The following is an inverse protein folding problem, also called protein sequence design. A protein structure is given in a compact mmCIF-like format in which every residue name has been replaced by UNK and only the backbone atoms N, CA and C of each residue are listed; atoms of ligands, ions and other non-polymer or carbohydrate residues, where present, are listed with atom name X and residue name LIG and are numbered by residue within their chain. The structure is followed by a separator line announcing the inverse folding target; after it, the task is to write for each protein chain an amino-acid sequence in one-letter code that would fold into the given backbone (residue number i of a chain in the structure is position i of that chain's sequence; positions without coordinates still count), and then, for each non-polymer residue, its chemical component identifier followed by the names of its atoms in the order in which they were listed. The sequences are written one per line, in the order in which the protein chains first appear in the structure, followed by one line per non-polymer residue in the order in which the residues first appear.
data_IF_894939930804
#
_entry.id   IF_894939930804
#
_cell.length_a   1.000
_cell.length_b   1.000
_cell.length_c   1.000
_cell.angle_alpha   90.00
_cell.angle_beta   90.00
_cell.angle_gamma   90.00
#
_symmetry.space_group_name_H-M   'P 1'
#
loop_
_entity.id
_entity.type
_entity.pdbx_description
1 polymer ?
#
# COMPACT_ATOMS: atom_id res chain seq x y z
N UNK A 1 25.03 14.61 6.05
CA UNK A 1 23.68 15.05 5.69
C UNK A 1 22.97 14.05 4.88
N UNK A 2 21.52 14.20 5.75
CA UNK A 2 20.93 12.39 5.31
C UNK A 2 19.70 13.47 4.20
N UNK A 3 19.81 12.51 3.14
CA UNK A 3 19.46 12.87 1.73
C UNK A 3 16.96 12.59 2.46
N UNK A 4 16.68 13.54 1.69
CA UNK A 4 15.22 13.33 1.92
C UNK A 4 14.87 12.38 1.11
N UNK A 5 13.75 11.26 1.42
CA UNK A 5 13.31 10.43 0.83
C UNK A 5 12.68 10.94 -0.86
N UNK A 6 13.46 10.08 -1.98
CA UNK A 6 13.33 11.11 -3.50
C UNK A 6 11.66 10.71 -3.73
N UNK A 7 10.87 11.83 -3.50
CA UNK A 7 9.43 11.61 -3.74
C UNK A 7 9.35 12.06 -5.18
N UNK A 8 7.94 11.45 -6.11
CA UNK A 8 8.16 11.54 -7.56
C UNK A 8 8.40 13.29 -7.75
N UNK A 9 9.43 13.34 -8.68
CA UNK A 9 9.64 14.02 -9.44
C UNK A 9 8.38 13.68 -11.07
N UNK A 10 7.66 14.17 -11.35
CA UNK A 10 7.14 14.03 -12.72
C UNK A 10 7.89 14.37 -14.10
N UNK A 11 7.99 13.39 -14.97
CA UNK A 11 8.59 13.53 -16.14
C UNK A 11 8.45 14.88 -16.55
N UNK A 12 8.75 15.46 -17.29
CA UNK A 12 8.92 16.73 -17.81
C UNK A 12 7.85 16.39 -19.12
N UNK A 13 6.73 16.67 -19.06
CA UNK A 13 5.34 15.95 -20.29
C UNK A 13 5.53 14.65 -20.46
N UNK A 14 4.53 13.98 -20.76
CA UNK A 14 4.62 12.67 -21.61
C UNK A 14 5.01 12.60 -22.86
N UNK A 15 6.32 12.02 -22.68
CA UNK A 15 7.36 11.22 -24.07
C UNK A 15 5.87 10.52 -25.03
N UNK A 16 5.44 10.74 -26.04
CA UNK A 16 4.42 10.27 -26.57
C UNK A 16 4.70 8.76 -27.19
N UNK A 17 4.18 7.96 -26.07
CA UNK A 17 4.59 6.98 -26.38
C UNK A 17 3.51 5.34 -26.42
N UNK A 18 3.60 4.42 -27.34
CA UNK A 18 2.81 3.55 -27.85
C UNK A 18 2.38 2.81 -26.68
N UNK A 19 0.41 2.71 -27.28
CA UNK A 19 -0.34 2.09 -26.40
C UNK A 19 -0.18 0.30 -25.95
N UNK A 20 0.28 0.61 -24.84
CA UNK A 20 0.08 -0.59 -24.09
C UNK A 20 1.68 -1.51 -23.34
N UNK A 21 2.39 0.32 -23.24
CA UNK A 21 3.43 -0.34 -22.42
C UNK A 21 3.01 0.21 -20.77
N UNK A 22 3.20 -0.94 -19.75
CA UNK A 22 2.42 -0.65 -18.59
C UNK A 22 3.99 -0.63 -17.61
N UNK A 23 3.95 1.27 -17.56
CA UNK A 23 4.83 1.45 -16.57
C UNK A 23 4.90 1.06 -15.42
N UNK A 24 6.28 0.94 -14.61
CA UNK A 24 6.26 0.53 -13.11
C UNK A 24 6.03 1.86 -12.18
N UNK A 25 4.95 1.55 -11.08
CA UNK A 25 4.58 2.61 -10.19
C UNK A 25 5.78 3.77 -9.62
N UNK A 26 5.58 5.14 -9.70
CA UNK A 26 7.03 5.19 -8.76
C UNK A 26 6.77 5.22 -7.09
N UNK A 27 8.38 4.81 -6.49
CA UNK A 27 8.31 4.67 -5.56
C UNK A 27 7.32 5.41 -4.18
N UNK A 28 7.59 6.54 -4.68
CA UNK A 28 6.43 7.45 -4.06
C UNK A 28 5.83 8.62 -4.57
N UNK A 29 5.05 9.05 -3.92
CA UNK A 29 4.31 10.26 -4.52
C UNK A 29 3.84 11.25 -3.50
N UNK A 30 4.87 12.32 -3.22
CA UNK A 30 4.38 13.26 -2.28
C UNK A 30 3.71 14.95 -2.62
N UNK A 31 3.18 14.36 -3.65
CA UNK A 31 2.22 15.62 -4.05
C UNK A 31 1.08 16.75 -3.37
N UNK A 32 0.58 15.32 -2.62
CA UNK A 32 -0.80 15.74 -1.67
C UNK A 32 -0.28 16.67 -0.71
N UNK A 33 -0.55 17.69 0.04
CA UNK A 33 -0.42 18.20 1.38
C UNK A 33 -0.80 17.49 2.28
N UNK A 34 -2.34 16.70 1.94
CA UNK A 34 -2.56 15.91 3.48
C UNK A 34 -2.36 14.67 3.46
N UNK A 35 -1.52 13.48 2.77
CA UNK A 35 -1.11 12.30 2.50
C UNK A 35 0.17 12.48 2.12
N UNK A 36 1.06 11.57 2.30
CA UNK A 36 1.96 10.95 1.32
C UNK A 36 1.65 9.72 0.81
N UNK A 37 1.84 9.30 -0.42
CA UNK A 37 1.71 7.85 -0.87
C UNK A 37 2.51 6.86 -0.92
N UNK A 38 3.26 5.67 -0.70
CA UNK A 38 4.28 4.26 -1.08
C UNK A 38 3.79 3.60 -2.14
N UNK A 39 4.37 3.17 -3.20
CA UNK A 39 4.07 2.02 -3.61
C UNK A 39 4.65 0.63 -3.63
N UNK A 40 3.94 -0.29 -3.60
CA UNK A 40 5.00 -1.32 -3.61
C UNK A 40 4.89 -2.48 -4.52
N UNK A 41 5.43 -3.35 -5.63
CA UNK A 41 4.79 -4.18 -6.21
C UNK A 41 5.63 -5.72 -6.38
N UNK A 42 4.77 -5.94 -6.69
CA UNK A 42 5.26 -7.65 -6.56
C UNK A 42 4.84 -8.29 -7.70
N UNK A 43 5.24 -9.55 -8.52
CA UNK A 43 5.27 -10.20 -9.46
C UNK A 43 4.22 -11.30 -9.11
N UNK A 44 3.66 -12.04 -10.08
CA UNK A 44 2.64 -12.84 -9.95
C UNK A 44 3.11 -14.43 -8.54
N UNK A 45 4.68 -15.19 -8.77
CA UNK A 45 5.23 -15.36 -8.35
C UNK A 45 5.25 -15.28 -6.32
N UNK A 46 5.18 -13.64 -6.37
CA UNK A 46 5.43 -12.85 -4.93
C UNK A 46 6.56 -12.50 -4.84
N UNK A 47 7.26 -12.30 -5.72
CA UNK A 47 8.71 -12.16 -5.35
C UNK A 47 8.60 -10.36 -5.64
N UNK A 48 9.47 -9.48 -5.63
CA UNK A 48 9.08 -7.95 -5.08
C UNK A 48 9.77 -7.19 -6.13
N UNK A 49 8.82 -6.71 -7.12
CA UNK A 49 9.35 -5.99 -8.56
C UNK A 49 10.40 -5.20 -8.49
N UNK A 50 10.86 -4.26 -7.28
CA UNK A 50 11.80 -3.51 -6.55
C UNK A 50 12.09 -3.08 -5.35
N UNK A 51 13.12 -3.97 -4.82
CA UNK A 51 13.22 -3.98 -3.32
C UNK A 51 13.66 -2.85 -2.73
N UNK A 52 13.71 -1.54 -3.73
CA UNK A 52 14.08 -0.41 -3.26
C UNK A 52 12.84 0.65 -2.73
N UNK A 53 11.54 -0.21 -3.67
CA UNK A 53 9.87 0.19 -3.46
C UNK A 53 9.89 0.43 -1.67
N UNK A 54 9.73 -0.95 -1.11
CA UNK A 54 9.72 -1.50 0.31
C UNK A 54 10.81 -0.57 1.35
N UNK A 55 11.82 0.19 1.11
CA UNK A 55 12.69 0.69 1.50
C UNK A 55 12.75 2.37 1.58
N UNK A 56 12.12 2.67 0.62
CA UNK A 56 11.61 4.36 0.41
C UNK A 56 10.42 4.15 1.20
N UNK A 57 9.55 3.45 1.13
CA UNK A 57 7.92 3.24 1.72
C UNK A 57 8.47 3.59 3.83
N UNK A 58 9.29 2.56 3.66
CA UNK A 58 9.68 2.43 4.91
C UNK A 58 10.54 3.63 5.86
N UNK A 59 10.99 4.18 4.57
CA UNK A 59 11.65 5.66 4.98
C UNK A 59 11.16 6.80 4.71
N UNK A 60 9.60 6.73 4.21
CA UNK A 60 9.41 8.03 4.00
C UNK A 60 8.34 7.86 5.73
N UNK A 61 7.65 6.57 5.76
CA UNK A 61 6.86 6.80 7.52
C UNK A 61 7.60 7.10 8.75
N UNK A 62 9.23 7.05 8.47
CA UNK A 62 9.91 7.13 9.54
C UNK A 62 10.04 9.15 9.36
N UNK A 63 10.13 9.30 8.29
CA UNK A 63 10.72 10.50 7.73
C UNK A 63 9.79 11.57 8.53
N UNK A 64 8.23 11.19 8.32
CA UNK A 64 6.59 11.60 8.53
C UNK A 64 6.61 11.35 10.38
N UNK A 65 7.01 10.70 10.50
CA UNK A 65 6.79 10.40 12.66
C UNK A 65 7.80 11.25 13.14
N UNK A 66 9.16 11.88 12.68
CA UNK A 66 10.12 12.28 13.18
C UNK A 66 9.93 13.53 12.63
N UNK A 67 8.84 14.27 11.94
CA UNK A 67 8.19 15.46 11.94
C UNK A 67 7.15 15.60 12.72
N UNK A 68 6.49 14.84 13.01
CA UNK A 68 4.52 14.67 13.90
C UNK A 68 5.42 14.82 15.31
N UNK A 69 4.51 15.55 16.17
CA UNK A 69 4.83 15.62 17.32
C UNK A 69 4.03 14.21 18.29
N UNK A 70 4.73 13.80 19.39
CA UNK A 70 5.17 12.87 19.80
C UNK A 70 5.41 11.25 18.65
N UNK A 71 5.55 11.45 17.27
CA UNK A 71 6.31 10.39 16.70
C UNK A 71 5.38 9.69 16.42
N UNK A 72 3.57 10.01 16.23
CA UNK A 72 2.44 9.79 16.09
C UNK A 72 2.23 9.75 14.02
N UNK A 73 1.83 8.45 13.40
CA UNK A 73 1.65 8.06 11.83
C UNK A 73 0.22 7.42 12.05
N UNK A 74 -0.07 7.58 11.15
CA UNK A 74 -1.47 7.25 10.21
C UNK A 74 -1.06 6.26 9.53
N UNK A 75 -0.58 4.42 9.18
CA UNK A 75 -0.45 4.52 7.83
C UNK A 75 -1.78 3.32 7.17
N UNK A 76 -2.18 3.71 6.24
CA UNK A 76 -2.98 2.78 5.57
C UNK A 76 -2.84 2.03 4.44
N UNK A 77 -2.57 1.21 4.57
CA UNK A 77 -1.94 -0.12 3.90
C UNK A 77 -3.05 -0.91 2.86
N UNK A 78 -3.12 -0.53 1.46
CA UNK A 78 -4.29 -1.01 0.05
C UNK A 78 -3.60 -2.14 -0.34
N UNK A 79 -4.32 -3.61 -0.48
CA UNK A 79 -3.68 -4.68 -1.48
C UNK A 79 -4.83 -5.01 -2.69
N UNK A 80 -4.38 -4.41 -3.78
CA UNK A 80 -5.68 -4.28 -4.77
C UNK A 80 -6.37 -5.25 -5.51
N UNK A 81 -7.10 -4.96 -6.27
CA UNK A 81 -7.88 -6.43 -6.77
C UNK A 81 -7.32 -6.77 -8.19
N UNK A 82 -7.09 -8.15 -8.60
CA UNK A 82 -6.64 -8.56 -10.25
C UNK A 82 -7.07 -7.79 -11.32
N UNK A 83 -8.44 -7.20 -10.97
CA UNK A 83 -9.04 -6.33 -12.55
C UNK A 83 -8.43 -5.22 -12.16
N UNK A 84 -7.81 -4.22 -11.43
CA UNK A 84 -7.19 -3.52 -11.73
C UNK A 84 -5.65 -3.19 -11.83
N UNK A 85 -5.23 -3.57 -12.98
CA UNK A 85 -3.68 -3.08 -13.42
C UNK A 85 -3.96 -1.46 -12.87
N UNK A 86 -2.56 -1.16 -12.75
CA UNK A 86 -2.21 -0.13 -12.00
C UNK A 86 -2.21 1.09 -12.79
N UNK A 87 -3.01 1.23 -14.21
CA UNK A 87 -2.74 2.51 -15.12
C UNK A 87 -3.46 3.51 -14.95
N UNK A 88 -3.84 4.64 -14.70
CA UNK A 88 -4.71 5.44 -14.74
C UNK A 88 -6.21 5.34 -15.44
N UNK A 89 -7.33 5.64 -14.82
CA UNK A 89 -8.63 5.24 -15.48
C UNK A 89 -8.51 6.34 -17.16
N UNK A 90 -8.61 5.49 -17.75
CA UNK A 90 -8.94 6.70 -19.47
C UNK A 90 -10.28 7.49 -18.97
N UNK A 91 -9.89 8.99 -19.70
CA UNK A 91 -11.12 9.94 -19.42
C UNK A 91 -12.48 9.38 -19.64
N UNK A 92 -13.56 9.34 -18.74
CA UNK A 92 -14.11 8.54 -19.12
C UNK A 92 -14.49 7.57 -18.18
N UNK A 93 -13.91 6.39 -17.76
CA UNK A 93 -14.22 5.31 -17.33
C UNK A 93 -14.38 5.26 -15.68
N UNK A 94 -14.66 4.28 -15.41
CA UNK A 94 -14.93 4.33 -14.00
C UNK A 94 -13.66 4.17 -12.97
N UNK A 95 -13.56 5.27 -11.61
CA UNK A 95 -12.42 5.29 -11.47
C UNK A 95 -11.19 3.90 -10.66
N UNK A 96 -10.55 3.75 -11.21
CA UNK A 96 -9.60 2.53 -10.96
C UNK A 96 -8.92 2.82 -8.96
N UNK A 97 -8.87 1.37 -8.63
CA UNK A 97 -8.18 1.42 -7.12
C UNK A 97 -7.51 2.24 -6.25
N UNK A 98 -6.99 2.96 -7.81
CA UNK A 98 -5.80 3.83 -7.28
C UNK A 98 -6.51 4.82 -6.70
N UNK A 99 -7.37 5.40 -7.70
CA UNK A 99 -7.98 6.88 -7.51
C UNK A 99 -8.88 6.65 -6.45
N UNK A 100 -9.36 5.39 -5.90
CA UNK A 100 -10.65 5.38 -5.05
C UNK A 100 -9.78 4.96 -3.15
N UNK A 101 -8.40 4.44 -3.39
CA UNK A 101 -7.33 4.56 -2.50
C UNK A 101 -7.07 6.11 -2.13
N UNK A 102 -6.82 6.98 -3.02
CA UNK A 102 -6.15 8.28 -3.12
C UNK A 102 -7.50 9.35 -2.23
N UNK A 103 -8.72 8.87 -3.05
CA UNK A 103 -9.74 9.87 -2.48
C UNK A 103 -9.96 9.17 -0.95
N UNK A 104 -9.45 8.27 -0.31
CA UNK A 104 -9.63 7.30 1.11
C UNK A 104 -8.46 8.26 2.02
N UNK A 105 -7.37 8.35 1.05
CA UNK A 105 -6.44 9.01 1.88
C UNK A 105 -6.50 10.32 1.94
N UNK A 106 -7.32 11.22 0.98
CA UNK A 106 -7.75 12.67 0.91
C UNK A 106 -8.70 12.80 2.33
N UNK A 107 -9.31 12.00 2.45
CA UNK A 107 -10.72 11.92 3.50
C UNK A 107 -10.08 11.74 4.88
N UNK A 108 -9.07 10.76 5.13
CA UNK A 108 -7.97 10.28 6.26
C UNK A 108 -7.42 11.41 6.56
N UNK A 109 -6.78 11.83 5.82
CA UNK A 109 -6.18 13.40 5.97
C UNK A 109 -6.64 14.87 6.57
N UNK A 110 -7.81 15.05 5.64
CA UNK A 110 -8.91 16.62 5.99
C UNK A 110 -9.02 15.96 7.43
N UNK A 111 -10.16 14.65 7.40
CA UNK A 111 -10.00 14.46 9.20
C UNK A 111 -8.91 14.67 10.34
N UNK A 112 -7.55 14.09 9.71
CA UNK A 112 -6.37 14.23 10.42
C UNK A 112 -5.98 15.64 10.63
N UNK A 113 -6.03 16.59 10.05
CA UNK A 113 -6.43 17.64 10.12
C UNK A 113 -7.01 18.59 11.03
N UNK A 114 -8.83 18.15 10.61
CA UNK A 114 -9.81 19.12 11.61
C UNK A 114 -9.64 18.64 13.03
N UNK A 115 -9.42 17.56 13.00
CA UNK A 115 -9.31 16.85 15.08
C UNK A 115 -7.63 17.27 15.27
N UNK A 116 -6.56 18.07 14.72
CA UNK A 116 -5.59 19.06 15.38
C UNK A 116 -5.20 19.91 14.20
N UNK A 117 -5.26 21.01 13.85
CA UNK A 117 -5.13 22.11 13.03
C UNK A 117 -3.75 22.67 13.52
N UNK A 118 -3.07 22.35 14.53
CA UNK A 118 -1.86 23.21 14.80
C UNK A 118 -0.97 21.81 14.25
N UNK A 119 -1.28 20.77 14.57
CA UNK A 119 -0.45 19.63 14.81
C UNK A 119 -0.93 18.51 13.63
N UNK A 120 -1.38 18.28 12.46
CA UNK A 120 -2.34 17.37 12.01
C UNK A 120 -1.29 15.91 12.22
N UNK A 121 -1.88 15.00 12.69
CA UNK A 121 -0.84 13.26 11.75
C UNK A 121 -0.67 13.38 11.06
N UNK A 122 0.09 13.10 10.69
CA UNK A 122 1.06 12.64 8.95
C UNK A 122 -0.06 11.39 8.60
N UNK A 123 -0.55 11.15 7.50
CA UNK A 123 -1.21 10.19 6.60
C UNK A 123 -0.40 9.57 5.80
N UNK A 124 0.30 8.65 5.52
CA UNK A 124 0.58 8.03 4.78
C UNK A 124 0.18 6.68 4.03
N UNK A 125 -0.16 6.60 2.95
CA UNK A 125 -0.69 5.59 2.12
C UNK A 125 0.62 4.40 1.34
N UNK A 126 0.32 3.62 1.56
CA UNK A 126 1.06 2.28 1.15
C UNK A 126 0.04 1.29 0.22
N UNK A 127 0.24 1.79 -1.29
CA UNK A 127 0.05 0.40 -1.68
C UNK A 127 0.52 -0.71 -2.52
N UNK A 128 0.13 -1.59 -2.36
CA UNK A 128 0.63 -2.87 -2.30
C UNK A 128 -0.17 -3.19 -3.90
N UNK A 129 1.16 -3.54 -4.72
CA UNK A 129 0.57 -3.93 -6.22
C UNK A 129 0.91 -5.19 -7.30
N UNK A 130 0.48 -5.58 -7.74
CA UNK A 130 0.95 -7.00 -8.33
C UNK A 130 0.43 -6.88 -9.82
N UNK A 131 1.07 -7.09 -11.20
CA UNK A 131 0.67 -7.45 -12.59
C UNK A 131 -0.28 -8.22 -12.21
N UNK A 132 -1.38 -8.22 -12.58
CA UNK A 132 -2.67 -9.65 -13.10
C UNK A 132 -2.14 -9.64 -14.59
N UNK A 133 -2.09 -10.66 -15.19
CA UNK A 133 -2.22 -11.70 -16.56
C UNK A 133 -3.43 -10.64 -17.28
N UNK A 134 -3.61 -9.43 -17.86
CA UNK A 134 -4.54 -9.28 -18.89
C UNK A 134 -5.16 -10.75 -19.60
N UNK A 135 -6.22 -11.00 -19.59
CA UNK A 135 -6.92 -12.29 -19.73
C UNK A 135 -7.63 -11.57 -21.30
N UNK A 136 -7.24 -11.70 -22.80
CA UNK A 136 -7.74 -11.58 -23.28
C UNK A 136 -8.21 -13.34 -23.96
N UNK A 137 -9.96 -13.50 -23.88
CA UNK A 137 -10.37 -14.59 -24.36
C UNK A 137 -11.96 -14.82 -23.28
N UNK A 138 -12.31 -15.69 -24.52
CA UNK A 138 -13.74 -16.54 -24.06
C UNK A 138 -14.09 -16.78 -22.67
N UNK A 139 -15.39 -16.59 -21.96
CA UNK A 139 -15.88 -16.63 -21.17
C UNK A 139 -15.68 -18.41 -19.75
N UNK A 140 -14.89 -19.20 -20.62
CA UNK A 140 -14.55 -20.24 -19.55
C UNK A 140 -13.23 -20.09 -19.48
N UNK A 141 -12.58 -19.43 -19.64
CA UNK A 141 -11.10 -18.49 -18.84
C UNK A 141 -11.06 -17.80 -17.58
N UNK A 142 -12.32 -17.42 -17.98
CA UNK A 142 -12.67 -16.86 -16.17
C UNK A 142 -12.72 -18.07 -15.05
N UNK A 143 -13.55 -19.03 -15.23
CA UNK A 143 -13.15 -19.94 -14.23
C UNK A 143 -12.33 -20.59 -13.98
N UNK A 144 -10.99 -20.95 -14.77
CA UNK A 144 -9.78 -21.74 -14.36
C UNK A 144 -9.06 -20.55 -14.58
N UNK A 145 -9.09 -18.90 -14.42
CA UNK A 145 -8.59 -18.12 -14.18
C UNK A 145 -8.42 -17.88 -12.79
N UNK A 146 -9.83 -18.42 -11.96
CA UNK A 146 -10.28 -18.00 -10.57
C UNK A 146 -9.02 -19.00 -9.71
N UNK A 147 -9.29 -20.38 -10.10
CA UNK A 147 -8.67 -21.21 -9.64
C UNK A 147 -6.68 -20.74 -9.78
N UNK A 148 -6.57 -21.06 -10.58
CA UNK A 148 -5.20 -20.55 -11.04
C UNK A 148 -4.68 -19.22 -10.39
N UNK A 149 -5.55 -18.31 -10.15
CA UNK A 149 -5.53 -17.03 -9.34
C UNK A 149 -5.51 -17.64 -7.83
N UNK A 150 -6.41 -18.61 -7.03
CA UNK A 150 -6.22 -19.09 -5.68
C UNK A 150 -4.78 -19.42 -5.87
N UNK A 151 -4.05 -19.64 -6.00
CA UNK A 151 -2.93 -19.99 -6.12
C UNK A 151 -2.02 -18.99 -6.55
N UNK A 152 -2.18 -18.21 -7.36
CA UNK A 152 -1.82 -17.11 -6.88
C UNK A 152 -2.03 -15.98 -6.01
N UNK A 153 -2.75 -16.04 -5.52
CA UNK A 153 -3.17 -15.04 -4.05
C UNK A 153 -2.36 -15.84 -3.28
N UNK A 154 -2.19 -17.43 -3.21
CA UNK A 154 -1.27 -17.85 -1.98
C UNK A 154 0.02 -17.47 -2.38
N UNK A 155 0.25 -17.55 -3.25
CA UNK A 155 1.89 -17.09 -3.65
C UNK A 155 2.47 -15.68 -3.15
N UNK A 156 1.55 -14.72 -3.88
CA UNK A 156 1.79 -13.16 -3.62
C UNK A 156 1.58 -13.38 -2.01
N UNK A 157 0.48 -13.36 -1.56
CA UNK A 157 0.19 -13.61 0.23
C UNK A 157 1.46 -14.43 0.59
N UNK A 158 2.27 -14.55 0.17
CA UNK A 158 3.33 -15.44 0.72
C UNK A 158 4.17 -14.82 1.56
N UNK A 159 5.24 -15.23 1.80
CA UNK A 159 6.32 -14.84 2.70
C UNK A 159 6.69 -13.40 2.66
N UNK A 160 7.01 -12.92 1.11
CA UNK A 160 7.59 -11.60 1.17
C UNK A 160 6.65 -10.35 1.21
N UNK A 161 5.67 -10.92 1.02
CA UNK A 161 4.42 -9.75 1.23
C UNK A 161 4.03 -9.69 2.83
N UNK A 162 4.22 -11.00 3.16
CA UNK A 162 3.74 -11.16 4.62
C UNK A 162 5.20 -10.45 5.43
N UNK A 163 6.14 -10.54 5.38
CA UNK A 163 7.43 -9.36 5.55
C UNK A 163 7.11 -7.96 5.58
N UNK A 164 6.68 -7.73 4.11
CA UNK A 164 6.58 -6.41 4.08
C UNK A 164 5.49 -5.70 4.64
N UNK A 165 3.85 -6.66 5.16
CA UNK A 165 3.28 -6.26 5.63
C UNK A 165 3.86 -5.65 7.19
N UNK A 166 4.83 -6.94 7.45
CA UNK A 166 5.46 -6.75 9.14
C UNK A 166 6.05 -5.59 9.33
N UNK A 167 7.04 -5.38 8.12
CA UNK A 167 7.64 -3.77 8.46
C UNK A 167 7.27 -2.62 7.95
N UNK A 168 6.27 -2.75 7.74
CA UNK A 168 5.26 -1.70 7.44
C UNK A 168 4.49 -1.06 9.19
N UNK A 169 3.85 -2.48 9.31
CA UNK A 169 2.95 -2.25 10.92
C UNK A 169 4.22 -2.06 12.06
N UNK A 170 5.46 -2.88 12.34
CA UNK A 170 6.76 -2.57 13.24
C UNK A 170 7.22 -1.22 12.76
N UNK A 171 7.28 -0.28 11.61
CA UNK A 171 8.21 0.72 10.95
C UNK A 171 7.11 1.77 11.49
N UNK A 172 5.64 1.71 11.41
CA UNK A 172 4.42 2.35 11.66
C UNK A 172 4.45 2.83 13.73
N UNK A 173 4.62 1.58 13.83
CA UNK A 173 4.43 1.38 16.16
C UNK A 173 5.40 1.89 16.55
N UNK A 174 6.65 1.47 15.88
CA UNK A 174 7.96 2.79 16.98
C UNK A 174 8.31 2.97 16.76
N UNK A 175 8.20 3.23 18.61
CA UNK A 175 8.29 4.70 19.68
C UNK A 175 7.02 5.47 19.51
N UNK A 176 5.82 5.08 18.77
CA UNK A 176 4.77 5.44 19.29
C UNK A 176 3.34 4.57 19.67
N UNK A 177 3.12 4.51 20.69
CA UNK A 177 1.79 3.50 21.12
C UNK A 177 0.36 4.40 20.61
N UNK A 178 0.70 5.52 20.25
CA UNK A 178 -0.89 6.26 19.36
C UNK A 178 -1.06 6.28 17.74
N UNK A 179 0.69 5.36 17.01
CA UNK A 179 0.47 5.74 15.93
C UNK A 179 -0.90 4.54 15.48
N UNK A 180 -1.24 4.63 14.12
CA UNK A 180 -2.42 3.42 13.44
C UNK A 180 -2.01 2.89 12.41
N UNK A 181 -2.53 1.09 12.21
CA UNK A 181 -2.13 0.79 10.88
C UNK A 181 -3.33 0.38 10.21
N UNK A 182 -4.00 0.91 9.43
CA UNK A 182 -5.23 0.40 8.99
C UNK A 182 -4.81 -0.52 7.22
N UNK A 183 -5.44 -1.87 7.60
CA UNK A 183 -5.03 -2.77 6.36
C UNK A 183 -6.44 -2.51 5.56
N UNK A 184 -6.40 -2.81 4.56
CA UNK A 184 -7.31 -3.14 3.40
C UNK A 184 -6.60 -3.93 2.40
N UNK A 185 -7.85 -4.67 1.96
CA UNK A 185 -8.05 -5.47 0.68
C UNK A 185 -8.98 -5.44 0.50
N UNK A 186 -9.21 -5.13 -1.23
CA UNK A 186 -10.44 -5.17 -2.02
C UNK A 186 -10.38 -6.39 -2.88
N UNK A 187 -11.72 -6.82 -3.18
CA UNK A 187 -11.99 -8.16 -3.87
C UNK A 187 -10.38 -9.28 -3.60
N UNK A 188 -9.92 -9.84 -4.89
CA UNK A 188 -9.23 -10.77 -4.40
C UNK A 188 -7.91 -9.71 -4.12
N UNK A 189 -7.50 -8.74 -3.10
CA UNK A 189 -6.33 -8.76 -2.79
C UNK A 189 -6.90 -8.29 -1.24
N UNK A 190 -8.79 -9.15 -0.97
CA UNK A 190 -8.86 -8.77 0.50
C UNK A 190 -8.48 -10.39 0.71
N UNK A 191 -7.88 -11.27 -0.18
CA UNK A 191 -7.72 -12.87 -0.07
C UNK A 191 -6.14 -13.51 0.05
N UNK A 192 -5.43 -11.93 -0.43
CA UNK A 192 -4.08 -11.92 -0.68
C UNK A 192 -3.59 -11.55 0.72
N UNK A 193 -4.46 -10.62 1.42
CA UNK A 193 -4.35 -9.68 2.73
C UNK A 193 -4.74 -11.19 3.50
N UNK A 194 -5.94 -11.61 3.73
CA UNK A 194 -6.05 -12.72 4.65
C UNK A 194 -5.11 -13.89 4.44
N UNK A 195 -4.61 -14.11 3.05
CA UNK A 195 -3.15 -15.65 3.53
C UNK A 195 -2.16 -14.57 3.77
N UNK A 196 -1.62 -13.52 3.93
CA UNK A 196 -0.47 -12.52 4.55
C UNK A 196 -0.41 -12.97 5.95
N UNK A 197 -2.18 -12.68 6.56
CA UNK A 197 -2.00 -12.94 7.60
C UNK A 197 -2.00 -14.53 8.02
N UNK A 198 -2.50 -15.42 7.84
CA UNK A 198 -2.89 -16.54 7.64
C UNK A 198 -0.84 -17.05 8.00
N UNK A 199 -0.08 -16.35 6.90
CA UNK A 199 1.27 -16.59 7.32
C UNK A 199 2.23 -15.68 7.88
N UNK A 200 1.43 -15.03 8.91
CA UNK A 200 2.59 -14.53 10.15
C UNK A 200 2.22 -12.63 10.16
N UNK A 201 1.32 -12.28 9.90
CA UNK A 201 1.12 -10.84 9.66
C UNK A 201 0.55 -10.51 11.51
N UNK A 202 1.88 -9.70 12.16
CA UNK A 202 1.14 -9.46 13.70
C UNK A 202 0.79 -8.53 13.97
N UNK A 203 -0.72 -8.94 13.54
CA UNK A 203 -2.06 -7.71 14.27
C UNK A 203 -1.88 -7.61 15.98
N UNK A 204 -1.57 -6.39 16.10
CA UNK A 204 -1.40 -5.45 17.17
C UNK A 204 -2.66 -5.69 18.03
N UNK A 205 -3.94 -7.01 18.51
CA UNK A 205 -4.61 -6.71 19.64
C UNK A 205 -4.19 -6.27 20.96
N UNK A 206 -4.62 -5.14 21.56
CA UNK A 206 -4.20 -5.15 23.08
C UNK A 206 -4.61 -5.86 23.79
N UNK A 207 -4.73 -7.70 23.95
CA UNK A 207 -5.08 -8.26 25.00
C UNK A 207 -4.00 -8.73 25.56
N UNK A 208 -2.89 -8.33 25.96
CA UNK A 208 -2.06 -8.44 26.96
C UNK A 208 -2.48 -8.08 27.83
N UNK A 209 -3.58 -8.92 28.98
CA UNK A 209 -3.83 -8.73 29.92
C UNK A 209 -2.83 -8.43 31.29
N UNK A 210 -2.36 -7.42 31.63
CA UNK A 210 -1.76 -7.45 33.21
C UNK A 210 -2.16 -8.85 33.79
N UNK A 211 -1.73 -9.43 34.06
CA UNK A 211 -1.56 -10.79 35.35
C UNK A 211 -0.28 -10.88 35.44
N UNK A 212 0.48 -9.95 36.49
CA UNK A 212 1.73 -10.51 36.81
C UNK A 212 1.59 -11.17 38.20
N UNK A 213 1.95 -12.50 38.60
CA UNK A 213 1.90 -12.81 39.19
C UNK A 213 1.95 -12.33 40.86
N UNK A 214 1.52 -12.17 41.36
CA UNK A 214 1.91 -12.10 42.81
C UNK A 214 2.78 -12.82 43.78
#
# INVERSE_FOLDING_TARGET
MRTQPDCFVPPPDPVPGVPGEQRQFPSLDCRSTLYKTGFIEFHEDGSAVDPAQEHKVLALIESEKRRAPGGKVITFLYVHGWKNNGDQAAPGAKPKDVERFGTALGELGYRARLANPPNPVPVVGVYIGWRGKSLKGPGLFTFISYWSRRNTANRIGGTTLTATINNVIERTNAGSLASRVVLVGHSFGARVLEHAIENGVTLYDQRRSSAAPS
#
